data_IF_058917828721
#
_entry.id   IF_058917828721
#
_cell.length_a   1.000
_cell.length_b   1.000
_cell.length_c   1.000
_cell.angle_alpha   90.00
_cell.angle_beta   90.00
_cell.angle_gamma   90.00
#
_symmetry.space_group_name_H-M   'P 1'
#
loop_
_entity.id
_entity.type
_entity.pdbx_description
1 polymer ?
#
# COMPACT_ATOMS: atom_id res chain seq x y z
N UNK A 1 27.33 8.83 -1.33
CA UNK A 1 25.82 9.60 -1.22
C UNK A 1 26.23 10.61 -1.54
N UNK A 2 25.35 11.39 -1.83
CA UNK A 2 25.45 12.97 -1.95
C UNK A 2 24.10 13.99 -1.14
N UNK A 3 23.71 14.61 -0.61
CA UNK A 3 22.75 15.44 0.38
C UNK A 3 21.78 15.44 -0.45
N UNK A 4 20.65 15.40 -0.78
CA UNK A 4 19.59 15.81 -1.36
C UNK A 4 19.04 16.97 -0.64
N UNK A 5 19.13 18.00 -1.01
CA UNK A 5 17.80 19.09 -0.74
C UNK A 5 16.40 19.14 -1.06
N UNK A 6 15.46 19.39 -0.69
CA UNK A 6 14.05 20.06 -1.28
C UNK A 6 14.45 20.46 -2.21
N UNK A 7 12.98 20.22 -3.22
CA UNK A 7 13.40 21.24 -4.23
C UNK A 7 12.42 22.49 -4.08
N UNK A 8 12.73 23.62 -5.05
CA UNK A 8 12.18 24.91 -4.79
C UNK A 8 10.82 24.57 -5.56
N UNK A 9 9.61 25.39 -4.75
CA UNK A 9 7.97 25.31 -5.24
C UNK A 9 8.67 25.66 -6.42
N UNK A 10 9.13 26.89 -6.87
CA UNK A 10 9.03 27.87 -8.40
C UNK A 10 10.24 28.30 -8.45
N UNK A 11 11.05 28.09 -9.76
CA UNK A 11 12.57 27.63 -9.78
C UNK A 11 12.49 28.54 -11.29
N UNK A 12 12.12 29.73 -11.74
CA UNK A 12 12.24 30.33 -12.87
C UNK A 12 14.03 30.28 -13.38
N UNK A 13 14.92 30.53 -12.87
CA UNK A 13 15.69 30.23 -13.89
C UNK A 13 16.49 28.66 -13.84
N UNK A 14 15.64 27.95 -13.83
CA UNK A 14 15.74 26.41 -14.51
C UNK A 14 15.77 25.93 -15.87
N UNK A 15 16.70 25.67 -16.08
CA UNK A 15 17.24 25.34 -17.31
C UNK A 15 16.84 23.94 -18.09
N UNK A 16 16.45 23.23 -17.06
CA UNK A 16 16.09 21.55 -17.35
C UNK A 16 15.52 21.30 -18.41
N UNK A 17 15.91 20.30 -19.54
CA UNK A 17 15.24 19.46 -20.34
C UNK A 17 14.19 18.70 -20.18
N UNK A 18 13.52 18.50 -20.93
CA UNK A 18 12.96 17.39 -20.79
C UNK A 18 13.74 15.90 -20.76
N UNK A 19 14.78 15.56 -21.54
CA UNK A 19 15.53 14.88 -21.60
C UNK A 19 16.94 14.51 -20.40
N UNK A 20 16.61 16.13 -19.63
CA UNK A 20 17.81 15.77 -18.43
C UNK A 20 16.82 15.20 -17.30
N UNK A 21 15.44 15.54 -17.58
CA UNK A 21 15.17 15.29 -16.13
C UNK A 21 15.64 14.10 -15.43
N UNK A 22 15.11 14.15 -13.77
CA UNK A 22 15.47 13.01 -12.95
C UNK A 22 14.22 12.42 -12.15
N UNK A 23 14.16 11.41 -11.98
CA UNK A 23 13.16 11.06 -10.39
C UNK A 23 13.47 11.77 -9.05
N UNK A 24 14.89 12.06 -8.98
CA UNK A 24 15.48 13.21 -7.76
C UNK A 24 16.94 13.96 -8.32
N UNK A 25 17.24 15.28 -7.27
CA UNK A 25 18.62 15.39 -8.02
C UNK A 25 18.30 15.99 -9.38
N UNK A 26 17.12 16.52 -9.58
CA UNK A 26 17.30 17.40 -10.66
C UNK A 26 16.79 18.59 -10.38
N UNK A 27 16.78 19.81 -11.64
CA UNK A 27 16.68 21.21 -11.52
C UNK A 27 15.37 21.54 -12.15
N UNK A 28 14.13 21.31 -11.71
CA UNK A 28 12.86 21.46 -12.08
C UNK A 28 12.49 22.54 -12.01
N UNK A 29 11.49 23.37 -13.13
CA UNK A 29 11.20 24.79 -13.25
C UNK A 29 10.03 24.65 -11.89
N UNK A 30 9.10 24.10 -11.41
CA UNK A 30 8.16 24.18 -10.23
C UNK A 30 6.54 23.67 -11.15
N UNK A 31 6.53 24.16 -12.74
CA UNK A 31 5.48 23.77 -13.17
C UNK A 31 4.87 22.79 -13.61
N UNK A 32 3.22 22.26 -13.47
CA UNK A 32 3.40 20.83 -13.18
C UNK A 32 2.27 21.01 -14.95
N UNK A 33 3.07 20.31 -16.17
CA UNK A 33 2.88 20.13 -17.52
C UNK A 33 2.60 18.78 -17.79
N UNK A 34 1.53 18.22 -17.82
CA UNK A 34 0.84 17.44 -17.90
C UNK A 34 0.71 16.98 -20.20
N UNK A 35 1.35 17.98 -20.45
CA UNK A 35 1.49 17.23 -21.97
C UNK A 35 2.54 17.27 -22.50
N UNK A 36 3.58 17.13 -21.32
CA UNK A 36 5.50 16.99 -21.07
C UNK A 36 5.71 16.25 -20.11
N UNK A 37 5.81 15.14 -20.33
CA UNK A 37 6.52 14.59 -19.36
C UNK A 37 7.41 13.33 -19.84
N UNK A 38 8.71 12.91 -19.15
CA UNK A 38 9.84 12.03 -19.77
C UNK A 38 9.15 10.56 -18.82
N UNK A 39 8.53 10.88 -17.78
CA UNK A 39 8.00 9.36 -17.52
C UNK A 39 6.59 8.93 -17.88
N UNK A 40 6.68 8.59 -19.12
CA UNK A 40 4.84 8.36 -19.51
C UNK A 40 4.58 7.43 -18.58
N UNK A 41 4.90 6.32 -18.05
CA UNK A 41 4.35 5.39 -16.65
C UNK A 41 3.46 6.30 -15.85
N UNK A 42 4.11 7.73 -15.49
CA UNK A 42 3.19 8.04 -14.22
C UNK A 42 1.74 8.61 -14.62
N UNK A 43 1.60 8.72 -16.14
CA UNK A 43 0.77 9.76 -16.64
C UNK A 43 -0.33 8.17 -16.91
N UNK A 44 0.12 7.23 -17.31
CA UNK A 44 -0.81 6.47 -17.33
C UNK A 44 -1.35 5.72 -15.96
N UNK A 45 -0.62 5.57 -14.99
CA UNK A 45 -0.72 4.97 -13.42
C UNK A 45 -2.11 6.14 -13.19
N UNK A 46 -1.85 7.88 -13.76
CA UNK A 46 -2.72 8.75 -12.98
C UNK A 46 -3.91 8.70 -13.84
N UNK A 47 -4.39 7.97 -15.20
CA UNK A 47 -5.48 8.08 -15.76
C UNK A 47 -6.16 6.70 -15.27
N UNK A 48 -5.42 5.78 -14.64
CA UNK A 48 -6.24 4.68 -14.23
C UNK A 48 -6.25 4.70 -12.56
N UNK A 49 -5.60 5.93 -11.74
CA UNK A 49 -6.35 6.32 -10.28
C UNK A 49 -7.25 7.38 -10.57
N UNK A 50 -7.52 8.10 -11.75
CA UNK A 50 -8.73 8.94 -11.73
C UNK A 50 -9.89 7.30 -12.19
N UNK A 51 -9.88 6.77 -13.03
CA UNK A 51 -10.90 5.73 -13.63
C UNK A 51 -11.33 5.03 -12.33
N UNK A 52 -10.34 4.67 -11.41
CA UNK A 52 -10.77 3.88 -10.42
C UNK A 52 -11.34 4.68 -9.07
N UNK A 53 -11.19 6.01 -8.94
CA UNK A 53 -11.91 6.78 -8.32
C UNK A 53 -13.47 6.11 -7.40
N UNK A 54 -13.18 5.81 -6.03
CA UNK A 54 -14.38 5.57 -5.18
C UNK A 54 -14.38 6.08 -3.99
N UNK A 55 -16.07 6.08 -3.39
CA UNK A 55 -15.63 6.56 -2.15
C UNK A 55 -16.74 5.74 -1.35
N UNK A 56 -16.09 5.91 0.10
CA UNK A 56 -16.74 4.67 1.33
C UNK A 56 -18.22 4.73 1.32
N UNK A 57 -19.09 5.95 1.04
CA UNK A 57 -20.47 5.77 0.92
C UNK A 57 -20.86 4.35 -0.19
N UNK A 58 -19.84 4.23 -1.52
CA UNK A 58 -20.55 3.20 -1.81
C UNK A 58 -20.64 1.71 -1.41
N UNK A 59 -20.28 1.57 -0.38
CA UNK A 59 -20.35 0.13 0.07
C UNK A 59 -21.96 0.23 1.67
N UNK A 60 -22.13 -0.83 1.60
CA UNK A 60 -23.08 -1.31 2.17
C UNK A 60 -22.69 -2.39 3.45
N UNK A 61 -23.15 -1.24 4.57
CA UNK A 61 -22.41 -2.36 5.76
C UNK A 61 -23.73 -2.78 6.40
N UNK A 62 -24.89 -2.66 6.54
CA UNK A 62 -25.96 -3.25 6.69
C UNK A 62 -25.99 -4.91 7.26
N UNK A 63 -25.50 -5.70 6.32
CA UNK A 63 -25.14 -7.17 6.49
C UNK A 63 -23.97 -7.25 7.68
N UNK A 64 -22.85 -6.37 7.80
CA UNK A 64 -21.42 -6.33 8.34
C UNK A 64 -22.07 -6.15 9.84
N UNK A 65 -23.22 -4.91 10.01
CA UNK A 65 -23.24 -4.71 11.58
C UNK A 65 -23.81 -6.14 11.89
N UNK A 66 -24.81 -6.81 11.45
CA UNK A 66 -25.64 -7.92 11.87
C UNK A 66 -24.32 -9.03 12.18
N UNK A 67 -23.70 -9.28 11.20
CA UNK A 67 -22.95 -10.35 10.99
C UNK A 67 -21.64 -10.30 12.42
N UNK A 68 -21.29 -8.96 12.63
CA UNK A 68 -20.61 -8.33 13.93
C UNK A 68 -21.15 -8.93 14.89
N UNK A 69 -22.33 -8.70 15.24
CA UNK A 69 -22.98 -8.75 16.26
C UNK A 69 -23.67 -9.98 16.83
N UNK A 70 -23.75 -10.88 15.61
CA UNK A 70 -24.48 -12.16 16.00
C UNK A 70 -23.84 -13.47 15.13
N UNK A 71 -22.92 -13.62 14.24
CA UNK A 71 -22.21 -14.44 13.62
C UNK A 71 -21.01 -14.57 13.60
N UNK A 72 -20.30 -13.88 14.33
CA UNK A 72 -18.73 -14.04 14.02
C UNK A 72 -18.54 -14.51 15.53
N UNK A 73 -17.54 -15.19 15.46
CA UNK A 73 -16.84 -15.70 16.87
C UNK A 73 -16.47 -14.78 17.40
N UNK A 74 -16.12 -15.34 19.10
CA UNK A 74 -14.55 -14.35 19.12
C UNK A 74 -13.63 -14.18 19.00
N UNK A 75 -12.89 -15.13 17.91
CA UNK A 75 -11.92 -15.20 17.51
C UNK A 75 -11.99 -14.29 16.08
N UNK A 76 -12.87 -14.93 15.07
CA UNK A 76 -13.20 -14.36 13.94
C UNK A 76 -13.37 -12.04 14.68
N UNK A 77 -13.75 -12.17 15.62
CA UNK A 77 -14.79 -10.52 16.39
C UNK A 77 -13.02 -9.71 16.69
N UNK A 78 -12.13 -10.55 17.50
CA UNK A 78 -10.94 -10.23 17.67
C UNK A 78 -10.21 -9.43 16.61
N UNK A 79 -10.05 -10.62 15.83
CA UNK A 79 -9.00 -10.63 14.24
C UNK A 79 -9.65 -8.98 13.75
N UNK A 80 -10.96 -9.43 13.40
CA UNK A 80 -11.35 -7.95 12.21
C UNK A 80 -11.31 -6.51 13.43
N UNK A 81 -11.18 -6.19 14.97
CA UNK A 81 -11.23 -5.52 15.17
C UNK A 81 -9.75 -5.06 15.20
N UNK A 82 -8.51 -5.75 15.27
CA UNK A 82 -7.01 -5.64 15.13
C UNK A 82 -6.94 -5.34 13.28
N UNK A 83 -7.38 -5.89 13.16
CA UNK A 83 -7.23 -5.88 11.33
C UNK A 83 -7.56 -3.80 11.33
N UNK A 84 -8.60 -3.40 11.52
CA UNK A 84 -8.68 -2.19 11.32
C UNK A 84 -7.65 -1.46 11.79
N UNK A 85 -7.66 -1.46 13.56
CA UNK A 85 -6.77 -1.06 13.50
C UNK A 85 -5.43 -0.78 13.42
N UNK A 86 -4.85 -1.75 12.96
CA UNK A 86 -3.53 -1.92 12.05
C UNK A 86 -3.64 -1.12 10.90
N UNK A 87 -4.62 -1.44 9.85
CA UNK A 87 -4.56 -0.73 8.78
C UNK A 87 -4.47 0.83 9.01
N UNK A 88 -4.99 1.40 9.92
CA UNK A 88 -5.70 2.70 10.09
C UNK A 88 -3.52 2.76 10.08
N UNK A 89 -3.58 2.30 11.38
CA UNK A 89 -1.62 3.47 11.26
C UNK A 89 -1.03 2.53 10.18
N UNK A 90 -1.57 2.05 9.41
CA UNK A 90 -0.94 1.83 7.88
C UNK A 90 -0.51 2.93 7.25
N UNK A 91 -1.84 3.42 7.05
CA UNK A 91 -2.61 4.48 5.71
C UNK A 91 -2.27 5.82 6.78
N UNK A 92 -2.46 6.03 7.92
CA UNK A 92 -2.10 7.29 8.74
C UNK A 92 -0.01 7.83 8.19
N UNK A 93 0.67 6.71 8.30
CA UNK A 93 2.23 6.73 8.59
C UNK A 93 2.25 7.01 6.82
N UNK A 94 1.82 6.42 6.00
CA UNK A 94 1.55 6.32 4.63
C UNK A 94 1.17 7.93 4.01
N UNK A 95 0.37 8.20 4.65
CA UNK A 95 -0.24 9.75 3.81
C UNK A 95 0.80 10.77 4.30
N UNK A 96 1.25 10.68 6.08
CA UNK A 96 2.47 11.51 6.49
C UNK A 96 3.85 11.50 5.60
N UNK A 97 4.53 10.36 5.42
CA UNK A 97 5.56 9.62 4.48
C UNK A 97 5.52 10.70 3.14
N UNK A 98 4.63 9.89 2.24
CA UNK A 98 4.42 10.37 0.59
C UNK A 98 4.33 11.85 0.52
N UNK A 99 3.75 13.19 2.20
CA UNK A 99 3.49 13.93 1.68
C UNK A 99 4.74 14.74 2.28
N UNK A 100 5.49 14.34 3.52
CA UNK A 100 6.58 14.93 4.28
C UNK A 100 8.05 14.44 4.02
N UNK A 101 8.18 13.31 3.69
CA UNK A 101 8.94 12.26 3.49
C UNK A 101 9.76 12.39 1.92
N UNK A 102 8.84 11.93 1.14
CA UNK A 102 9.30 11.46 -0.27
C UNK A 102 8.76 12.52 -1.14
N UNK A 103 7.80 13.26 -1.31
CA UNK A 103 7.60 13.96 -2.13
C UNK A 103 8.74 15.50 -1.99
N UNK A 104 8.83 16.27 -1.35
CA UNK A 104 9.70 17.02 -1.37
C UNK A 104 11.21 16.89 -2.05
N UNK A 105 11.79 15.67 -1.87
CA UNK A 105 13.02 15.22 -2.35
C UNK A 105 12.67 14.78 -4.38
N UNK A 106 11.20 14.53 -4.49
CA UNK A 106 11.13 14.05 -6.39
C UNK A 106 10.89 15.56 -6.81
N UNK A 107 12.11 15.25 -7.83
CA UNK A 107 12.34 16.36 -9.07
C UNK A 107 11.37 16.55 -10.44
N UNK A 108 10.71 15.33 -10.29
CA UNK A 108 10.18 15.14 -11.92
C UNK A 108 8.75 15.51 -11.08
N UNK A 109 7.69 16.10 -12.08
CA UNK A 109 6.83 17.40 -11.68
C UNK A 109 5.51 16.26 -11.88
N UNK A 110 5.87 15.20 -12.95
CA UNK A 110 4.83 13.98 -13.15
C UNK A 110 4.82 12.95 -12.05
N UNK A 111 6.05 12.80 -11.88
CA UNK A 111 5.98 11.58 -10.35
C UNK A 111 5.23 12.77 -9.17
N UNK A 112 5.76 14.41 -8.83
CA UNK A 112 5.58 15.16 -7.94
C UNK A 112 3.71 14.73 -7.66
N UNK A 113 2.56 14.68 -9.64
CA UNK A 113 1.75 14.96 -9.03
C UNK A 113 0.88 13.45 -8.76
N UNK A 114 1.55 12.37 -9.02
CA UNK A 114 1.10 10.61 -9.01
C UNK A 114 1.00 10.69 -7.22
N UNK A 115 2.13 11.10 -6.57
CA UNK A 115 2.65 11.16 -5.07
C UNK A 115 1.49 11.56 -4.50
N UNK A 116 1.24 12.94 -4.87
CA UNK A 116 -0.03 13.91 -4.24
C UNK A 116 -1.75 13.17 -4.57
N UNK A 117 -1.89 12.38 -5.41
CA UNK A 117 -2.96 11.64 -6.59
C UNK A 117 -2.49 10.24 -4.97
N UNK A 118 -2.04 9.65 -5.18
CA UNK A 118 -1.62 8.08 -4.05
C UNK A 118 -1.80 8.74 -2.69
N UNK A 119 -1.16 10.04 -1.95
CA UNK A 119 -1.74 10.75 -0.82
C UNK A 119 -2.98 10.84 -0.51
N UNK A 120 -3.73 11.42 -1.47
CA UNK A 120 -5.06 11.91 -1.22
C UNK A 120 -5.96 10.15 -0.98
N UNK A 121 -5.59 8.78 -2.27
CA UNK A 121 -6.47 7.91 -1.65
C UNK A 121 -5.48 6.99 -0.66
N UNK A 122 -4.82 7.31 0.31
CA UNK A 122 -4.37 7.06 1.27
C UNK A 122 -4.99 7.94 2.38
N UNK A 123 -5.74 8.94 2.28
CA UNK A 123 -6.34 9.75 3.29
C UNK A 123 -7.98 9.07 2.78
N UNK A 124 -8.25 8.89 1.39
CA UNK A 124 -10.07 8.50 1.33
C UNK A 124 -9.61 6.50 1.96
N UNK A 125 -9.18 5.90 2.24
CA UNK A 125 -9.00 4.74 2.95
C UNK A 125 -8.79 4.66 4.29
N UNK A 126 -8.46 5.63 4.61
CA UNK A 126 -8.73 6.05 6.05
C UNK A 126 -10.06 6.69 6.35
N UNK A 127 -10.28 7.53 5.60
CA UNK A 127 -11.66 7.51 5.86
C UNK A 127 -12.71 6.74 5.84
N UNK A 128 -12.20 5.66 5.26
CA UNK A 128 -13.22 4.66 4.60
C UNK A 128 -12.85 3.17 6.00
N UNK A 129 -11.64 3.82 6.95
CA UNK A 129 -11.81 2.53 7.72
C UNK A 129 -12.81 3.41 8.81
N UNK A 130 -13.08 4.96 8.89
CA UNK A 130 -14.20 5.30 10.04
C UNK A 130 -14.88 4.72 9.72
N UNK A 131 -15.72 5.31 8.53
CA UNK A 131 -16.75 5.00 8.33
C UNK A 131 -17.17 3.11 8.62
N UNK A 132 -16.52 2.31 8.20
CA UNK A 132 -16.15 0.90 8.58
C UNK A 132 -16.66 0.73 10.29
N UNK A 133 -15.68 1.38 11.04
CA UNK A 133 -15.34 1.07 12.27
C UNK A 133 -16.47 2.21 13.25
N UNK A 134 -17.12 2.75 12.55
CA UNK A 134 -18.74 3.54 13.49
C UNK A 134 -19.36 2.85 13.37
N UNK A 135 -19.51 2.35 12.23
CA UNK A 135 -21.19 1.67 11.26
C UNK A 135 -20.93 0.12 12.10
N UNK A 136 -19.74 -0.60 12.62
CA UNK A 136 -19.50 -2.20 12.98
C UNK A 136 -19.38 -2.58 14.24
N UNK A 137 -17.89 -1.19 14.62
CA UNK A 137 -17.14 -2.06 15.85
C UNK A 137 -18.05 -1.29 17.33
N UNK A 138 -18.11 -2.14 17.81
CA UNK A 138 -18.36 -2.07 19.01
C UNK A 138 -17.70 -0.95 20.32
N UNK A 139 -16.56 -0.90 20.12
CA UNK A 139 -15.82 0.52 20.62
C UNK A 139 -14.57 1.16 19.60
N UNK A 140 -15.17 2.04 19.16
CA UNK A 140 -14.65 2.75 18.09
C UNK A 140 -13.50 3.65 18.87
N UNK A 141 -13.38 4.20 19.63
CA UNK A 141 -12.26 4.96 20.66
C UNK A 141 -10.66 3.67 20.62
N UNK A 142 -10.82 2.66 21.05
CA UNK A 142 -10.70 1.76 21.34
C UNK A 142 -9.59 0.83 19.79
N UNK A 143 -10.46 1.00 19.20
CA UNK A 143 -9.67 0.35 17.89
C UNK A 143 -8.83 1.56 17.77
N UNK A 144 -8.81 2.62 17.25
CA UNK A 144 -8.09 3.69 17.15
C UNK A 144 -6.64 3.82 17.76
N UNK A 145 -6.79 3.48 19.39
CA UNK A 145 -6.14 3.59 19.88
C UNK A 145 -5.44 2.52 20.36
N UNK A 146 -5.56 1.26 20.04
CA UNK A 146 -5.14 0.03 19.80
C UNK A 146 -3.41 -0.16 20.76
N UNK A 147 -3.08 0.60 19.70
CA UNK A 147 -1.23 0.66 20.25
C UNK A 147 -1.03 1.09 21.67
N UNK A 148 -1.82 1.84 22.26
CA UNK A 148 -1.92 1.99 23.96
C UNK A 148 -2.45 1.05 24.55
N UNK A 149 -2.77 -0.31 23.95
CA UNK A 149 -3.36 -1.48 24.80
C UNK A 149 -2.71 -2.99 24.27
N UNK A 150 -2.18 -2.84 23.07
CA UNK A 150 -1.42 -3.70 21.98
C UNK A 150 -0.25 -4.09 22.43
N UNK A 151 0.62 -4.81 23.35
CA UNK A 151 2.17 -4.52 22.66
C UNK A 151 2.53 -4.99 21.34
N UNK A 152 2.10 -5.66 20.84
CA UNK A 152 2.23 -6.62 19.27
C UNK A 152 2.52 -5.84 18.13
N UNK A 153 1.01 -5.01 18.21
CA UNK A 153 0.47 -3.76 17.28
C UNK A 153 1.55 -2.76 17.56
N UNK A 154 1.90 -2.20 18.91
CA UNK A 154 2.85 -1.13 19.19
C UNK A 154 4.63 -1.67 18.62
N UNK A 155 4.98 -2.33 18.76
CA UNK A 155 6.27 -3.38 18.75
C UNK A 155 6.23 -2.81 16.88
N UNK A 156 5.19 -3.10 16.49
CA UNK A 156 4.88 -3.08 14.75
C UNK A 156 5.07 -1.52 14.21
N UNK A 157 4.34 -1.46 14.73
CA UNK A 157 4.14 0.58 14.53
C UNK A 157 5.25 1.05 14.96
N UNK A 158 6.27 0.94 15.82
CA UNK A 158 7.20 1.26 16.23
C UNK A 158 8.30 0.91 15.07
N UNK A 159 8.44 -0.06 14.98
CA UNK A 159 9.39 -0.56 14.31
C UNK A 159 9.52 0.27 12.48
N UNK A 160 7.94 0.13 12.11
CA UNK A 160 7.88 0.81 10.94
C UNK A 160 7.88 2.19 10.70
N UNK A 161 7.70 3.01 11.58
CA UNK A 161 7.74 4.44 12.08
C UNK A 161 9.16 5.09 12.26
N UNK A 162 9.98 4.13 12.56
CA UNK A 162 10.80 4.36 12.38
C UNK A 162 12.36 4.12 11.53
N UNK A 163 11.45 3.51 11.09
CA UNK A 163 12.35 3.40 9.49
C UNK A 163 11.80 4.52 8.65
N UNK A 164 10.65 5.20 8.55
CA UNK A 164 10.27 6.58 7.88
C UNK A 164 11.03 7.71 8.45
N UNK A 165 11.09 8.03 9.87
CA UNK A 165 11.69 8.73 10.59
C UNK A 165 13.03 8.77 10.27
N UNK A 166 13.71 7.45 9.92
CA UNK A 166 15.46 7.82 9.41
C UNK A 166 15.42 8.59 8.39
N UNK A 167 14.37 9.00 7.25
CA UNK A 167 14.57 9.94 6.42
C UNK A 167 14.64 11.34 6.81
N UNK A 168 14.04 11.52 7.99
CA UNK A 168 13.70 12.93 8.18
C UNK A 168 14.53 13.59 9.10
N UNK A 169 16.12 13.29 8.42
CA UNK A 169 17.37 14.45 9.36
C UNK A 169 18.32 14.89 7.83
N UNK A 170 19.05 14.34 7.96
CA UNK A 170 20.08 14.44 6.59
C UNK A 170 19.42 13.36 5.81
N UNK A 171 19.02 14.01 4.44
CA UNK A 171 18.68 13.06 3.18
C UNK A 171 19.60 12.75 2.60
N UNK A 172 19.65 11.86 2.32
CA UNK A 172 20.71 11.55 1.79
C UNK A 172 20.23 10.73 0.16
N UNK A 173 20.69 10.62 -1.01
CA UNK A 173 20.51 10.01 -2.32
C UNK A 173 20.04 8.19 -1.90
N UNK A 174 20.97 7.53 -0.72
CA UNK A 174 20.36 6.49 -0.03
C UNK A 174 19.43 6.26 0.64
N UNK A 175 19.34 7.26 1.50
CA UNK A 175 18.30 7.23 2.41
C UNK A 175 17.00 7.43 1.74
N UNK A 176 16.88 8.18 0.45
CA UNK A 176 15.86 8.29 -0.22
C UNK A 176 15.42 6.77 -1.43
N UNK A 177 16.41 6.14 -1.61
CA UNK A 177 16.25 4.93 -2.26
C UNK A 177 15.92 4.19 -0.94
N UNK A 178 16.22 3.88 0.00
CA UNK A 178 15.34 2.75 1.34
C UNK A 178 14.37 3.33 1.77
N UNK A 179 14.27 4.92 1.46
CA UNK A 179 12.79 5.08 1.48
C UNK A 179 11.35 4.28 0.74
N UNK A 180 11.78 4.61 -0.78
CA UNK A 180 11.35 3.80 -2.05
C UNK A 180 11.14 2.59 -1.19
N UNK A 181 12.02 1.54 -1.25
CA UNK A 181 11.84 0.44 -1.10
C UNK A 181 10.95 0.06 0.48
N UNK A 182 11.08 0.63 1.62
CA UNK A 182 10.18 1.10 2.89
C UNK A 182 8.95 1.08 1.92
N UNK A 183 8.30 1.88 1.42
CA UNK A 183 7.28 2.03 0.75
C UNK A 183 6.70 0.62 -0.10
N UNK A 184 7.73 0.45 -0.57
CA UNK A 184 6.97 -0.76 -1.30
C UNK A 184 6.65 -1.97 -0.60
N UNK A 185 7.55 -2.16 0.53
CA UNK A 185 7.36 -3.09 1.90
C UNK A 185 5.85 -2.90 1.99
N UNK A 186 5.95 -1.51 2.97
CA UNK A 186 4.53 -1.38 3.28
C UNK A 186 3.64 -1.53 2.64
N UNK A 187 3.31 -1.69 1.44
CA UNK A 187 2.13 -1.43 0.09
C UNK A 187 1.98 -2.91 0.24
N UNK A 188 3.00 -3.50 -0.20
CA UNK A 188 3.16 -5.08 -0.80
C UNK A 188 2.90 -5.75 0.15
N UNK A 189 3.51 -5.77 1.66
CA UNK A 189 3.42 -6.80 2.63
C UNK A 189 2.47 -6.56 4.21
N UNK A 190 2.89 -5.01 4.44
CA UNK A 190 1.91 -4.94 6.25
C UNK A 190 0.60 -5.00 5.61
N UNK A 191 -0.04 -4.78 4.60
CA UNK A 191 -1.42 -4.63 4.64
C UNK A 191 -2.37 -5.99 4.34
N UNK A 192 -1.23 -7.08 3.83
CA UNK A 192 -1.91 -8.04 2.99
C UNK A 192 -2.18 -9.19 3.81
N UNK A 193 -1.93 -9.47 5.19
CA UNK A 193 -2.46 -10.10 6.53
C UNK A 193 -3.82 -9.66 7.12
N UNK A 194 -4.01 -8.36 6.70
CA UNK A 194 -5.47 -7.44 7.15
C UNK A 194 -5.87 -8.34 5.79
N UNK A 195 -5.76 -8.37 4.77
CA UNK A 195 -6.92 -7.39 3.31
C UNK A 195 -7.14 -9.32 3.22
N UNK A 196 -6.54 -10.11 3.58
CA UNK A 196 -6.46 -11.67 3.67
C UNK A 196 -7.31 -12.18 4.49
N UNK A 197 -7.20 -11.76 6.32
CA UNK A 197 -7.61 -12.10 7.18
C UNK A 197 -9.42 -11.66 6.73
N UNK A 198 -9.81 -10.05 6.27
CA UNK A 198 -11.13 -9.96 5.82
C UNK A 198 -11.60 -10.81 5.00
N UNK A 199 -10.73 -10.99 3.78
CA UNK A 199 -11.27 -12.58 2.39
C UNK A 199 -11.86 -13.80 3.39
N UNK A 200 -11.18 -14.11 4.12
CA UNK A 200 -11.22 -15.33 5.15
C UNK A 200 -12.53 -15.37 6.07
N UNK A 201 -12.75 -14.30 6.42
CA UNK A 201 -14.62 -13.92 6.86
C UNK A 201 -15.39 -13.86 5.77
N UNK A 202 -14.74 -13.33 4.82
CA UNK A 202 -16.05 -13.02 3.12
C UNK A 202 -16.36 -15.14 2.62
N UNK A 203 -15.02 -15.44 2.56
CA UNK A 203 -15.18 -17.28 2.50
C UNK A 203 -16.48 -17.82 2.99
N UNK A 204 -16.30 -17.36 4.11
CA UNK A 204 -17.15 -18.15 4.99
C UNK A 204 -18.48 -17.39 5.26
N UNK A 205 -18.81 -16.65 3.90
CA UNK A 205 -20.36 -15.32 3.93
C UNK A 205 -20.47 -14.42 4.51
N UNK A 206 -19.74 -14.12 5.46
CA UNK A 206 -19.55 -12.96 6.72
C UNK A 206 -18.86 -11.56 6.64
N UNK A 207 -19.36 -10.83 6.36
CA UNK A 207 -18.17 -9.34 6.67
C UNK A 207 -18.01 -9.16 5.30
N UNK A 208 -19.01 -9.60 4.05
CA UNK A 208 -18.88 -9.05 2.36
C UNK A 208 -19.18 -7.52 2.28
N UNK A 209 -19.45 -6.71 3.23
CA UNK A 209 -19.24 -5.51 2.81
C UNK A 209 -17.88 -4.67 3.12
N UNK A 210 -17.58 -5.42 4.14
CA UNK A 210 -15.91 -5.26 4.69
C UNK A 210 -15.41 -6.06 3.71
N UNK A 211 -15.17 -6.89 3.12
CA UNK A 211 -14.53 -7.29 2.24
C UNK A 211 -14.51 -6.18 0.57
N UNK A 212 -15.67 -6.09 0.01
CA UNK A 212 -16.37 -5.05 -1.11
C UNK A 212 -15.00 -3.95 -0.14
N UNK A 213 -15.26 -3.16 0.84
CA UNK A 213 -13.94 -1.86 1.18
C UNK A 213 -12.79 -2.56 0.64
N UNK A 214 -11.94 -3.76 1.12
CA UNK A 214 -10.84 -4.16 1.06
C UNK A 214 -10.61 -4.01 -0.06
N UNK A 215 -11.61 -4.67 -1.18
CA UNK A 215 -11.19 -4.96 -2.89
C UNK A 215 -11.05 -3.46 -3.13
N UNK A 216 -11.55 -2.15 -2.90
CA UNK A 216 -11.79 -0.82 -3.48
C UNK A 216 -10.12 -0.86 -3.11
N UNK A 217 -9.40 -0.72 -1.59
CA UNK A 217 -8.43 -0.34 -0.82
C UNK A 217 -7.29 -1.14 -1.83
N UNK A 218 -7.54 -2.17 -1.76
CA UNK A 218 -6.49 -3.36 -2.62
C UNK A 218 -6.23 -2.90 -4.23
N UNK A 219 -7.04 -2.71 -4.98
CA UNK A 219 -6.98 -2.19 -5.87
C UNK A 219 -5.92 -0.95 -6.16
N UNK A 220 -6.61 0.08 -4.96
CA UNK A 220 -5.31 0.92 -4.87
C UNK A 220 -4.17 0.84 -4.66
N UNK A 221 -3.90 -0.15 -4.27
CA UNK A 221 -2.49 -0.96 -3.28
C UNK A 221 -2.09 -1.32 -4.63
N UNK A 222 -2.25 -1.87 -5.36
CA UNK A 222 -1.09 -2.41 -6.63
C UNK A 222 -1.10 -1.37 -7.43
N UNK A 223 -1.71 0.11 -7.71
CA UNK A 223 -1.58 0.74 -8.30
C UNK A 223 -0.48 1.83 -7.73
N UNK A 224 -0.37 1.85 -6.15
CA UNK A 224 0.89 2.37 -5.29
C UNK A 224 1.92 1.54 -5.86
N UNK A 225 2.00 0.30 -5.44
CA UNK A 225 3.08 -0.73 -5.70
C UNK A 225 3.60 -0.53 -7.30
N UNK A 226 2.89 -0.48 -8.66
CA UNK A 226 2.91 -0.44 -9.40
C UNK A 226 4.22 1.31 -9.55
N UNK A 227 3.38 2.04 -8.89
CA UNK A 227 4.34 3.32 -8.60
C UNK A 227 5.48 3.57 -8.34
N UNK A 228 5.95 3.11 -7.10
CA UNK A 228 6.73 2.83 -6.38
C UNK A 228 7.99 2.00 -7.18
N UNK A 229 7.46 0.68 -8.03
CA UNK A 229 8.42 -0.83 -9.06
C UNK A 229 8.80 0.50 -9.62
N UNK A 230 7.44 1.13 -10.72
CA UNK A 230 8.50 2.24 -11.89
C UNK A 230 9.48 3.31 -10.79
N UNK A 231 9.23 3.86 -10.12
CA UNK A 231 10.20 4.97 -9.67
C UNK A 231 11.45 4.20 -9.15
N UNK A 232 11.26 3.04 -8.46
CA UNK A 232 12.74 2.28 -8.25
C UNK A 232 13.37 1.79 -9.06
N UNK A 233 12.89 1.24 -10.13
CA UNK A 233 13.21 0.05 -11.35
C UNK A 233 14.05 1.62 -12.17
N UNK A 234 13.08 2.41 -12.62
CA UNK A 234 13.33 4.33 -13.35
C UNK A 234 15.53 4.62 -12.63
N UNK A 235 15.32 4.90 -11.08
CA UNK A 235 16.29 4.73 -10.18
C UNK A 235 17.73 4.08 -10.07
N UNK A 236 17.26 2.48 -10.71
CA UNK A 236 18.14 1.94 -10.81
C UNK A 236 19.02 2.16 -11.88
N UNK A 237 18.26 2.36 -13.19
CA UNK A 237 18.44 2.92 -14.60
C UNK A 237 19.61 4.38 -14.72
N UNK A 238 18.82 4.92 -14.18
CA UNK A 238 19.53 6.59 -14.10
C UNK A 238 20.71 6.63 -13.27
N UNK A 239 20.46 5.60 -11.67
CA UNK A 239 22.04 5.60 -10.85
C UNK A 239 22.03 4.37 -10.52
N UNK A 240 22.57 3.92 -11.14
CA UNK A 240 23.05 2.01 -10.98
C UNK A 240 24.34 2.03 -9.73
N UNK A 241 24.72 2.86 -9.65
CA UNK A 241 25.83 3.17 -8.31
C UNK A 241 25.33 3.11 -7.32
N UNK A 242 23.91 3.38 -7.07
CA UNK A 242 23.43 3.47 -5.61
C UNK A 242 22.64 2.24 -5.24
N UNK A 243 22.58 1.36 -6.63
CA UNK A 243 22.01 -0.08 -6.20
C UNK A 243 23.55 -0.91 -5.99
N UNK A 244 24.33 -1.02 -5.14
CA UNK A 244 25.55 -1.18 -4.39
C UNK A 244 25.79 -2.48 -3.77
N UNK A 245 26.32 -3.01 -3.57
CA UNK A 245 26.26 -4.60 -2.99
C UNK A 245 25.91 -4.45 -1.32
N UNK A 246 26.04 -3.03 -0.54
CA UNK A 246 25.53 -2.80 0.46
C UNK A 246 24.58 -2.01 0.23
N UNK A 247 23.74 -1.47 -0.38
CA UNK A 247 22.38 -1.26 -0.62
C UNK A 247 21.33 -2.48 -0.68
N UNK A 248 22.20 -2.98 -1.46
CA UNK A 248 21.01 -4.33 -2.13
C UNK A 248 21.01 -5.51 -1.20
N UNK A 249 22.03 -5.58 -0.39
CA UNK A 249 22.00 -6.20 1.10
C UNK A 249 21.09 -5.94 1.93
N UNK A 250 20.97 -4.10 2.42
CA UNK A 250 20.09 -3.82 3.52
C UNK A 250 18.63 -4.00 2.99
N UNK A 251 18.50 -3.70 1.59
CA UNK A 251 17.06 -3.66 1.07
C UNK A 251 16.83 -5.61 1.19
N UNK A 252 17.52 -6.57 1.20
CA UNK A 252 17.26 -7.58 1.32
C UNK A 252 17.16 -8.18 3.43
N UNK A 253 17.53 -7.11 3.82
CA UNK A 253 17.82 -7.53 5.45
C UNK A 253 15.80 -6.30 5.75
N UNK A 254 15.34 -5.17 4.94
CA UNK A 254 14.35 -4.65 5.13
C UNK A 254 13.33 -6.12 5.18
N UNK A 255 13.20 -6.21 3.89
CA UNK A 255 12.04 -7.65 3.47
C UNK A 255 12.33 -8.63 4.52
N UNK A 256 13.45 -9.17 4.88
CA UNK A 256 13.31 -10.01 5.90
C UNK A 256 13.13 -9.84 7.21
N UNK A 257 12.74 -8.85 7.40
CA UNK A 257 12.58 -8.16 8.83
C UNK A 257 10.92 -7.65 8.86
N UNK A 258 10.37 -7.05 7.69
CA UNK A 258 9.23 -6.87 7.33
C UNK A 258 8.59 -8.17 7.16
N UNK A 259 9.04 -9.29 6.46
CA UNK A 259 8.16 -10.47 6.80
C UNK A 259 8.38 -11.06 7.79
N UNK A 260 9.20 -11.22 9.02
CA UNK A 260 9.00 -11.34 10.30
C UNK A 260 8.01 -10.88 10.75
N UNK A 261 8.22 -9.63 10.85
CA UNK A 261 7.02 -8.64 11.63
C UNK A 261 5.56 -8.90 11.08
N UNK A 262 5.57 -9.33 9.50
CA UNK A 262 4.00 -9.59 9.26
C UNK A 262 3.49 -10.67 9.80
N UNK A 263 4.64 -12.11 9.49
CA UNK A 263 4.34 -13.25 10.06
C UNK A 263 3.75 -13.35 12.03
N UNK A 264 4.17 -12.71 12.04
CA UNK A 264 4.42 -12.30 13.91
C UNK A 264 2.95 -11.77 13.80
N UNK A 265 2.31 -10.47 13.35
CA UNK A 265 1.45 -10.33 13.18
C UNK A 265 0.05 -10.77 12.70
N UNK A 266 0.38 -11.81 11.82
CA UNK A 266 -0.56 -12.74 10.80
C UNK A 266 -0.99 -13.69 12.14
N UNK A 267 -0.07 -14.28 12.66
CA UNK A 267 -0.47 -15.39 13.42
C UNK A 267 -1.02 -14.70 15.17
N UNK A 268 -0.82 -13.76 15.40
CA UNK A 268 -1.54 -13.13 16.80
C UNK A 268 -2.68 -12.87 16.00
N UNK A 269 -3.10 -12.02 15.47
CA UNK A 269 -4.72 -11.55 14.51
C UNK A 269 -5.25 -12.99 14.79
N UNK A 270 -4.66 -14.18 14.21
CA UNK A 270 -5.74 -15.30 14.22
C UNK A 270 -5.76 -16.19 15.17
N UNK A 271 -4.88 -16.63 15.85
CA UNK A 271 -4.30 -17.36 16.65
C UNK A 271 -4.78 -18.43 16.30
N UNK A 272 -4.46 -19.20 15.21
CA UNK A 272 -4.86 -20.17 14.57
C UNK A 272 -6.39 -20.93 14.69
N UNK A 273 -6.83 -20.32 15.09
CA UNK A 273 -8.32 -19.85 14.59
C UNK A 273 -9.00 -19.49 14.13
N UNK A 274 -8.87 -19.12 12.87
CA UNK A 274 -9.67 -18.97 11.68
C UNK A 274 -9.76 -20.12 10.74
N UNK A 275 -10.68 -20.03 9.94
CA UNK A 275 -10.72 -21.81 8.88
C UNK A 275 -9.74 -20.77 7.82
N UNK A 276 -9.16 -21.83 7.10
CA UNK A 276 -7.76 -21.56 6.22
C UNK A 276 -7.28 -20.20 6.21
N UNK A 277 -7.29 -19.74 7.37
CA UNK A 277 -5.86 -19.27 7.60
C UNK A 277 -4.86 -19.80 8.58
N UNK A 278 -4.06 -20.66 8.58
CA UNK A 278 -3.49 -21.33 9.92
C UNK A 278 -1.73 -20.58 9.98
N UNK A 279 -1.41 -21.12 10.98
CA UNK A 279 -0.13 -20.49 10.99
C UNK A 279 1.00 -20.66 10.07
N UNK A 280 0.96 -21.76 9.56
CA UNK A 280 1.80 -22.81 8.20
C UNK A 280 1.50 -21.38 6.78
N UNK A 281 0.02 -21.45 6.74
CA UNK A 281 -0.17 -20.47 5.38
C UNK A 281 0.05 -18.99 6.11
N UNK A 282 -0.09 -18.60 6.81
CA UNK A 282 0.34 -17.03 7.10
C UNK A 282 1.90 -16.85 6.72
N UNK A 283 2.76 -17.91 7.22
CA UNK A 283 4.46 -18.46 6.78
C UNK A 283 4.32 -18.50 5.44
N UNK A 284 3.81 -19.19 4.93
CA UNK A 284 4.16 -19.17 3.20
C UNK A 284 3.66 -18.26 2.46
N UNK A 285 2.65 -17.59 2.54
CA UNK A 285 2.07 -16.37 2.23
C UNK A 285 3.02 -15.22 2.23
N UNK A 286 3.18 -14.97 3.05
CA UNK A 286 3.94 -13.96 3.67
C UNK A 286 5.12 -13.93 2.86
N UNK A 287 6.18 -15.05 3.23
CA UNK A 287 7.35 -15.56 1.99
C UNK A 287 7.15 -15.58 0.39
N UNK A 288 5.66 -15.86 0.53
CA UNK A 288 5.62 -15.42 -1.44
C UNK A 288 5.59 -14.45 -1.62
N UNK A 289 4.82 -13.27 -1.01
CA UNK A 289 4.69 -12.10 -0.93
C UNK A 289 5.74 -10.87 -1.17
N UNK A 290 6.70 -11.64 -0.49
CA UNK A 290 8.24 -11.03 -0.28
C UNK A 290 9.28 -11.48 -1.22
N UNK A 291 8.94 -12.39 -2.13
CA UNK A 291 9.52 -13.49 -3.35
C UNK A 291 9.06 -12.42 -4.78
N UNK A 292 7.26 -12.17 -4.32
CA UNK A 292 6.82 -11.30 -5.33
C UNK A 292 7.30 -9.74 -5.72
N UNK A 293 7.78 -9.20 -4.23
CA UNK A 293 7.93 -7.56 -4.13
C UNK A 293 9.09 -7.79 -4.10
N UNK A 294 10.21 -8.56 -3.72
CA UNK A 294 12.10 -8.33 -4.88
C UNK A 294 11.75 -8.51 -6.18
N UNK A 295 11.15 -9.39 -6.79
CA UNK A 295 11.28 -9.66 -8.53
C UNK A 295 10.93 -8.62 -8.90
N UNK A 296 9.91 -7.83 -8.15
CA UNK A 296 9.29 -6.76 -8.73
C UNK A 296 9.98 -5.53 -9.17
N UNK A 297 11.42 -5.73 -8.36
CA UNK A 297 12.18 -4.42 -8.09
C UNK A 297 13.41 -5.16 -8.71
N UNK A 298 13.48 -5.92 -9.40
CA UNK A 298 14.76 -6.90 -9.98
C UNK A 298 15.52 -7.70 -9.05
N UNK A 299 15.22 -7.29 -8.24
CA UNK A 299 16.04 -8.60 -7.02
C UNK A 299 15.46 -10.10 -7.17
N UNK A 300 16.87 -11.21 -6.81
CA UNK A 300 16.26 -12.27 -6.64
C UNK A 300 15.17 -13.21 -5.38
N UNK A 301 14.56 -13.65 -5.73
CA UNK A 301 13.93 -14.76 -4.50
C UNK A 301 14.42 -15.11 -3.67
N UNK A 302 14.12 -14.93 -2.26
CA UNK A 302 14.43 -15.53 -1.21
C UNK A 302 14.10 -16.51 -0.71
N UNK A 303 12.77 -17.07 -0.51
CA UNK A 303 12.42 -18.04 -0.32
C UNK A 303 11.64 -19.12 -1.02
N UNK A 304 11.60 -18.79 -2.52
CA UNK A 304 11.03 -19.43 -3.44
C UNK A 304 10.07 -20.38 -3.14
N UNK A 305 8.69 -19.73 -2.32
CA UNK A 305 7.44 -20.44 -1.98
C UNK A 305 6.58 -20.23 -2.69
N UNK A 306 5.28 -21.01 -3.19
CA UNK A 306 4.40 -21.06 -3.92
C UNK A 306 3.29 -20.25 -3.10
N UNK A 307 2.55 -19.99 -4.04
CA UNK A 307 1.28 -18.94 -3.07
C UNK A 307 0.44 -20.68 -2.44
N UNK A 308 0.13 -20.33 -1.19
CA UNK A 308 -0.31 -21.49 -0.53
C UNK A 308 -1.92 -20.92 -0.67
N UNK A 309 -2.61 -19.69 -1.38
CA UNK A 309 -3.90 -19.30 -0.89
C UNK A 309 -4.35 -18.54 -1.91
N UNK A 310 -4.74 -19.65 -3.04
CA UNK A 310 -4.83 -18.93 -4.37
C UNK A 310 -6.40 -18.27 -4.39
N UNK A 311 -6.86 -18.21 -3.98
CA UNK A 311 -8.36 -18.22 -3.66
C UNK A 311 -8.67 -16.73 -3.21
N UNK A 312 -7.20 -16.30 -2.57
CA UNK A 312 -7.54 -14.81 -2.13
C UNK A 312 -7.55 -14.21 -3.10
N UNK A 313 -6.56 -14.66 -4.39
CA UNK A 313 -6.48 -13.64 -5.27
C UNK A 313 -8.20 -13.50 -6.03
N UNK A 314 -9.04 -14.72 -6.12
CA UNK A 314 -10.27 -14.74 -7.10
C UNK A 314 -11.15 -13.62 -5.90
N UNK A 315 -10.82 -13.34 -4.62
CA UNK A 315 -11.54 -12.08 -3.73
C UNK A 315 -11.40 -11.43 -3.77
N UNK A 316 -9.77 -11.06 -4.33
CA UNK A 316 -9.16 -9.77 -4.78
C UNK A 316 -10.06 -8.84 -5.93
N UNK A 317 -10.38 -9.93 -6.90
CA UNK A 317 -11.13 -9.36 -8.08
C UNK A 317 -12.29 -9.36 -8.46
N UNK A 318 -12.68 -7.45 -9.06
CA UNK A 318 -13.71 -7.37 -9.20
C UNK A 318 -15.09 -7.71 -10.10
N UNK A 319 -15.74 -8.53 -9.38
CA UNK A 319 -16.80 -9.82 -10.62
C UNK A 319 -17.66 -8.55 -11.30
N UNK A 320 -17.33 -8.33 -12.67
CA UNK A 320 -17.48 -7.57 -13.51
C UNK A 320 -19.12 -7.91 -13.68
N UNK A 321 -20.05 -9.25 -13.54
CA UNK A 321 -21.21 -9.67 -13.85
C UNK A 321 -22.20 -9.70 -12.76
N UNK A 322 -22.01 -8.86 -11.53
CA UNK A 322 -22.87 -8.51 -10.17
C UNK A 322 -22.47 -7.09 -9.78
N UNK A 323 -21.61 -5.81 -10.58
CA UNK A 323 -21.37 -4.61 -11.13
C UNK A 323 -22.81 -4.38 -11.74
N UNK A 324 -22.77 -4.97 -13.17
CA UNK A 324 -23.77 -4.72 -14.19
C UNK A 324 -25.49 -4.37 -13.72
N UNK A 325 -25.68 -4.89 -12.29
CA UNK A 325 -27.09 -4.54 -12.12
C UNK A 325 -27.20 -3.59 -11.27
N UNK A 326 -26.12 -2.15 -11.03
CA UNK A 326 -26.32 -1.22 -9.91
C UNK A 326 -25.52 0.08 -11.03
N UNK A 327 -24.64 -0.53 -11.48
CA UNK A 327 -23.93 0.23 -12.82
C UNK A 327 -24.58 0.54 -14.39
N UNK A 328 -25.45 -0.32 -14.39
CA UNK A 328 -26.67 0.53 -16.05
C UNK A 328 -27.17 1.66 -15.68
N UNK A 329 -27.45 2.64 -14.67
CA UNK A 329 -27.30 3.73 -14.63
C UNK A 329 -26.68 4.87 -14.15
N UNK A 330 -25.46 4.37 -14.35
CA UNK A 330 -24.28 5.72 -14.50
C UNK A 330 -23.20 5.52 -15.69
N UNK A 331 -23.55 5.67 -16.85
CA UNK A 331 -22.32 6.49 -17.77
C UNK A 331 -21.39 5.57 -17.96
N UNK A 332 -21.05 4.83 -19.04
CA UNK A 332 -19.95 4.55 -19.48
C UNK A 332 -18.39 4.67 -19.36
N UNK A 333 -18.20 4.16 -18.21
CA UNK A 333 -16.31 4.15 -18.02
C UNK A 333 -16.58 2.83 -17.51
N UNK A 334 -15.41 1.95 -17.93
CA UNK A 334 -15.19 0.55 -18.13
C UNK A 334 -14.16 0.82 -16.89
N UNK A 335 -14.38 0.66 -15.31
CA UNK A 335 -13.61 0.51 -14.57
C UNK A 335 -12.17 -0.80 -14.86
N UNK A 336 -11.53 -0.74 -15.22
CA UNK A 336 -10.55 -1.31 -15.89
C UNK A 336 -10.14 -2.45 -14.62
N UNK A 337 -9.72 -3.79 -14.82
CA UNK A 337 -9.31 -4.75 -13.42
C UNK A 337 -7.35 -4.65 -14.17
N UNK A 338 -6.72 -4.33 -13.51
CA UNK A 338 -5.33 -4.33 -13.74
C UNK A 338 -4.69 -5.46 -13.03
N UNK A 339 -4.19 -6.13 -14.48
CA UNK A 339 -2.82 -7.43 -14.15
C UNK A 339 -1.55 -6.80 -13.91
N UNK A 340 -0.78 -6.85 -13.62
CA UNK A 340 0.81 -6.92 -13.19
C UNK A 340 1.73 -7.06 -14.91
N UNK A 341 1.27 -7.66 -15.74
CA UNK A 341 1.36 -7.79 -17.21
C UNK A 341 0.87 -6.68 -18.11
N UNK A 342 0.41 -5.94 -17.46
CA UNK A 342 -0.33 -4.21 -18.12
C UNK A 342 0.83 -3.42 -18.05
N UNK A 343 1.72 -3.46 -17.97
CA UNK A 343 2.64 -2.05 -17.41
C UNK A 343 4.01 -2.70 -17.79
#
# INVERSE_FOLDING_TARGET
>A
SSDLDKKKIYNPESNETLGGRKVFGGNPHGILNFTKAKYQWALKLWDLMEANTWFPKEVDTTDDVRDYNFNLTGAEKRMYDLVWSQLISMDSFQTNNLADNINPYITAPEINAILVRQAYEEANHSKSYAVMVEAICENTDLIYEMEKHDAVLKKKNDYISSVYEDLAGDVTEEKLVLAMVANQILEGIYFYSGFTAIYALARAGKMLGSAQMIRFIQRDEITHLLLFQNMINTVKKERPDLFNEKIINKIYEMFEKAGELEIEWGKYITQNQIMGFTDDIITDYIHYLVDQRLTAIGLKKKYDVKHPIKWVDDFAKFNDQKSNFFESKVTNYSKGSLSFDDF
#
